data_IF_241012136117
#
_entry.id   IF_241012136117
#
_cell.length_a   1.000
_cell.length_b   1.000
_cell.length_c   1.000
_cell.angle_alpha   90.00
_cell.angle_beta   90.00
_cell.angle_gamma   90.00
#
_symmetry.space_group_name_H-M   'P 1'
#
loop_
_entity.id
_entity.type
_entity.pdbx_description
1 polymer ?
#
# COMPACT_ATOMS: atom_id res chain seq x y z
N UNK A 1 15.27 -5.46 21.29
CA UNK A 1 14.44 -4.55 19.83
C UNK A 1 15.18 -4.10 18.62
N UNK A 2 15.37 -4.85 17.78
CA UNK A 2 15.86 -3.41 16.38
C UNK A 2 14.47 -2.88 16.25
N UNK A 3 14.44 -1.53 15.95
CA UNK A 3 13.94 -0.69 15.88
C UNK A 3 13.18 -1.08 14.37
N UNK A 4 12.09 -1.28 13.81
CA UNK A 4 11.37 -1.34 12.81
C UNK A 4 10.58 0.00 12.46
N UNK A 5 10.79 0.45 11.53
CA UNK A 5 10.66 1.58 10.49
C UNK A 5 9.09 1.33 9.69
N UNK A 6 8.21 1.86 9.42
CA UNK A 6 7.12 2.11 8.53
C UNK A 6 7.05 3.15 7.71
N UNK A 7 6.86 2.61 6.27
CA UNK A 7 7.17 3.56 4.86
C UNK A 7 5.77 3.05 4.50
N UNK A 8 5.25 4.15 3.69
CA UNK A 8 4.12 3.60 2.80
C UNK A 8 4.56 4.34 1.49
N UNK A 9 4.79 3.36 0.16
CA UNK A 9 4.93 3.78 -1.03
C UNK A 9 4.12 3.31 -1.86
N UNK A 10 3.83 4.30 -2.89
CA UNK A 10 2.71 4.27 -3.86
C UNK A 10 3.85 4.06 -5.36
N UNK A 11 3.77 3.76 -6.31
CA UNK A 11 4.66 3.22 -7.66
C UNK A 11 4.20 2.54 -8.61
N UNK A 12 2.70 2.29 -8.80
CA UNK A 12 2.24 1.59 -10.01
C UNK A 12 0.97 0.34 -9.26
N UNK A 13 1.30 -0.66 -9.43
CA UNK A 13 0.87 -2.01 -9.54
C UNK A 13 1.22 -2.52 -8.40
N UNK A 14 0.25 -2.20 -7.13
CA UNK A 14 0.70 -2.99 -5.49
C UNK A 14 1.20 -4.56 -5.59
N UNK A 15 0.66 -5.32 -6.58
CA UNK A 15 0.91 -6.50 -6.23
C UNK A 15 2.42 -6.90 -7.05
N UNK A 16 2.89 -6.04 -7.91
CA UNK A 16 4.10 -6.28 -8.20
C UNK A 16 5.08 -5.53 -7.09
N UNK A 17 4.78 -4.54 -6.62
CA UNK A 17 5.83 -4.08 -5.52
C UNK A 17 5.77 -4.69 -4.38
N UNK A 18 4.85 -4.97 -3.97
CA UNK A 18 4.54 -5.76 -2.86
C UNK A 18 5.27 -7.44 -2.87
N UNK A 19 5.46 -8.11 -4.00
CA UNK A 19 6.24 -9.22 -4.18
C UNK A 19 7.57 -8.63 -4.54
N UNK A 20 7.79 -7.58 -4.63
CA UNK A 20 9.12 -7.28 -4.84
C UNK A 20 10.04 -6.89 -3.69
N UNK A 21 9.44 -6.58 -2.60
CA UNK A 21 9.61 -5.92 -1.41
C UNK A 21 9.73 -7.21 -0.87
N UNK A 22 8.69 -8.05 -0.70
CA UNK A 22 8.75 -9.55 0.32
C UNK A 22 10.46 -9.64 0.02
N UNK A 23 10.83 -9.91 -1.39
CA UNK A 23 12.45 -10.52 -1.58
C UNK A 23 13.63 -9.55 -1.15
N UNK A 24 13.44 -8.34 -0.76
CA UNK A 24 14.54 -7.59 -0.29
C UNK A 24 14.78 -8.01 1.53
N UNK A 25 15.96 -8.42 1.48
CA UNK A 25 16.68 -8.53 2.76
C UNK A 25 16.62 -7.43 3.79
N UNK A 26 16.13 -8.11 5.19
CA UNK A 26 15.71 -6.76 6.08
C UNK A 26 14.29 -6.27 5.71
N UNK A 27 13.42 -6.34 4.78
CA UNK A 27 12.32 -6.27 4.92
C UNK A 27 11.20 -7.26 5.99
N UNK A 28 10.70 -7.02 6.99
CA UNK A 28 10.03 -7.52 8.10
C UNK A 28 8.60 -8.42 7.28
N UNK A 29 8.20 -6.91 6.72
CA UNK A 29 6.41 -7.23 6.39
C UNK A 29 6.26 -5.95 4.99
N UNK A 30 5.43 -6.40 4.36
CA UNK A 30 4.88 -5.24 3.24
C UNK A 30 3.64 -5.67 3.27
N UNK A 31 2.64 -4.86 3.12
CA UNK A 31 1.08 -4.87 2.86
C UNK A 31 0.21 -3.86 1.96
N UNK A 32 -0.19 -4.56 1.11
CA UNK A 32 -0.37 -3.58 0.05
C UNK A 32 -1.89 -2.86 0.67
N UNK A 33 -2.05 -1.46 0.78
CA UNK A 33 -3.48 -0.84 0.69
C UNK A 33 -3.36 0.14 -0.29
N UNK A 34 -4.54 1.11 0.14
CA UNK A 34 -4.76 2.29 -0.33
C UNK A 34 -4.53 3.73 0.65
N UNK A 35 -3.80 4.66 0.01
CA UNK A 35 -3.45 6.02 0.81
C UNK A 35 -3.58 6.84 -0.29
N UNK A 36 -3.97 8.16 0.89
CA UNK A 36 -3.93 9.96 0.12
C UNK A 36 -5.39 9.95 -0.40
N UNK A 37 -6.37 9.70 0.12
CA UNK A 37 -7.55 10.10 -0.50
C UNK A 37 -8.32 10.49 0.77
N UNK A 38 -9.66 11.38 -0.30
CA UNK A 38 -10.16 12.45 1.25
C UNK A 38 -11.71 11.71 1.36
N UNK A 39 -11.44 10.19 1.38
CA UNK A 39 -12.11 9.01 1.84
C UNK A 39 -12.14 8.42 3.14
N UNK A 40 -12.55 8.51 4.40
CA UNK A 40 -12.18 7.95 5.18
C UNK A 40 -12.98 6.03 5.23
N UNK A 41 -11.80 4.96 5.28
CA UNK A 41 -11.69 3.53 5.46
C UNK A 41 -12.97 3.48 4.25
N UNK A 42 -12.55 3.37 2.85
CA UNK A 42 -12.98 3.57 1.70
C UNK A 42 -13.52 1.78 1.83
N UNK A 43 -14.21 0.99 1.09
CA UNK A 43 -14.18 -0.48 0.69
C UNK A 43 -13.85 -0.52 -0.72
N UNK A 44 -13.32 -1.66 -0.91
CA UNK A 44 -12.41 -1.78 -2.30
C UNK A 44 -13.92 -1.39 -3.52
N UNK A 45 -15.19 -1.53 -3.60
CA UNK A 45 -16.27 -1.54 -4.11
C UNK A 45 -16.19 0.60 -4.47
N UNK A 46 -15.54 0.96 -3.15
CA UNK A 46 -15.48 2.59 -3.70
C UNK A 46 -14.14 2.84 -3.88
N UNK A 47 -13.18 2.41 -4.03
CA UNK A 47 -11.97 2.67 -4.62
C UNK A 47 -11.84 2.11 -6.07
N UNK A 48 -13.07 1.29 -6.38
CA UNK A 48 -13.11 0.51 -7.90
C UNK A 48 -14.02 1.40 -8.83
N UNK A 49 -15.36 1.81 -7.92
CA UNK A 49 -16.26 2.64 -8.97
C UNK A 49 -16.23 4.13 -9.01
N UNK A 50 -15.87 4.87 -7.69
CA UNK A 50 -16.79 6.25 -7.33
C UNK A 50 -15.09 7.31 -7.53
N UNK A 51 -14.05 6.71 -8.05
CA UNK A 51 -12.91 7.62 -8.41
C UNK A 51 -12.31 8.67 -7.38
N UNK A 52 -12.39 8.05 -5.95
CA UNK A 52 -12.35 8.42 -5.04
C UNK A 52 -10.75 8.84 -4.34
N UNK A 53 -9.77 8.87 -5.57
CA UNK A 53 -8.52 9.46 -5.39
C UNK A 53 -7.66 9.08 -4.61
N UNK A 54 -7.85 7.46 -4.20
CA UNK A 54 -6.74 6.68 -3.74
C UNK A 54 -5.71 6.52 -4.54
N UNK A 55 -4.24 6.29 -4.22
CA UNK A 55 -3.39 5.89 -5.15
C UNK A 55 -2.84 4.67 -4.23
N UNK A 56 -2.95 3.48 -5.17
CA UNK A 56 -1.93 1.89 -5.05
C UNK A 56 -0.71 2.26 -3.86
N UNK A 57 -0.57 1.38 -2.86
CA UNK A 57 0.11 1.89 -1.57
C UNK A 57 0.67 0.63 -1.20
N UNK A 58 2.16 0.29 -0.89
CA UNK A 58 2.16 -0.83 -0.01
C UNK A 58 3.04 -0.31 1.29
#
# INVERSE_FOLDING_TARGET
MTLAQTICLAGGCFWGIEAYFRRIHSVSEAVSGYANSCTENPSYEDICHRNTGHAETI
#
